data_IF_648952418991
#
_entry.id   IF_648952418991
#
_cell.length_a   1.000
_cell.length_b   1.000
_cell.length_c   1.000
_cell.angle_alpha   90.00
_cell.angle_beta   90.00
_cell.angle_gamma   90.00
#
_symmetry.space_group_name_H-M   'P 1'
#
loop_
_entity.id
_entity.type
_entity.pdbx_description
1 polymer ?
#
# COMPACT_ATOMS: atom_id res chain seq x y z
N UNK A 1 1.41 -49.96 27.11
CA UNK A 1 0.14 -50.02 28.23
C UNK A 1 0.12 -49.08 28.22
N UNK A 2 -1.31 -48.15 27.43
CA UNK A 2 -2.28 -48.57 27.22
C UNK A 2 -3.53 -47.51 27.50
N UNK A 3 -4.26 -46.70 26.74
CA UNK A 3 -5.22 -47.60 25.39
C UNK A 3 -6.07 -45.91 25.10
N UNK A 4 -6.20 -45.52 23.84
CA UNK A 4 -7.39 -45.47 23.24
C UNK A 4 -8.63 -45.09 23.78
N UNK A 5 -9.47 -44.05 23.57
CA UNK A 5 -11.18 -44.35 23.16
C UNK A 5 -10.72 -43.49 22.07
N UNK A 6 -11.90 -43.87 20.99
CA UNK A 6 -12.05 -43.33 19.99
C UNK A 6 -13.84 -43.50 20.01
N UNK A 7 -14.22 -42.23 19.16
CA UNK A 7 -15.96 -42.84 18.62
C UNK A 7 -16.75 -42.57 19.51
N UNK A 8 -17.94 -42.16 18.81
CA UNK A 8 -18.95 -42.47 17.13
C UNK A 8 -19.52 -40.99 16.65
N UNK A 9 -19.93 -41.53 15.11
CA UNK A 9 -20.58 -40.71 14.78
C UNK A 9 -22.48 -41.62 14.59
N UNK A 10 -23.20 -40.61 14.43
CA UNK A 10 -24.50 -41.43 14.41
C UNK A 10 -25.16 -40.46 12.86
N UNK A 11 -24.80 -40.98 11.82
CA UNK A 11 -25.49 -40.81 10.65
C UNK A 11 -26.97 -41.62 10.67
N UNK A 12 -28.35 -40.93 10.59
CA UNK A 12 -29.47 -41.55 9.72
C UNK A 12 -30.71 -41.48 9.31
N UNK A 13 -31.02 -41.58 8.59
CA UNK A 13 -32.57 -41.91 8.06
C UNK A 13 -33.95 -41.10 8.09
N UNK A 14 -34.54 -41.17 7.20
CA UNK A 14 -35.86 -41.37 7.21
C UNK A 14 -36.77 -40.30 6.01
N UNK A 15 -37.05 -40.00 5.04
CA UNK A 15 -38.28 -40.20 3.90
C UNK A 15 -38.87 -41.30 3.74
N UNK A 16 -40.29 -41.64 3.23
CA UNK A 16 -41.10 -40.61 2.81
C UNK A 16 -42.60 -40.49 2.26
N UNK A 17 -43.14 -39.53 2.48
CA UNK A 17 -44.22 -39.77 0.98
C UNK A 17 -45.33 -38.83 0.27
N UNK A 18 -46.14 -39.06 -0.88
CA UNK A 18 -46.87 -38.08 -1.32
C UNK A 18 -47.96 -38.17 -0.99
N UNK A 19 -48.81 -36.46 -1.50
CA UNK A 19 -50.00 -36.44 -1.90
C UNK A 19 -50.38 -35.16 -1.77
N UNK A 20 -51.94 -34.56 -2.90
CA UNK A 20 -52.31 -34.03 -2.60
C UNK A 20 -52.64 -33.12 -3.15
N UNK A 21 -53.19 -32.48 -4.38
CA UNK A 21 -53.58 -31.12 -4.49
C UNK A 21 -55.17 -31.01 -4.34
N UNK A 22 -55.36 -29.51 -3.92
CA UNK A 22 -56.60 -28.85 -4.66
C UNK A 22 -57.54 -27.49 -3.86
N UNK A 23 -57.29 -26.52 -4.24
CA UNK A 23 -58.09 -25.34 -4.84
C UNK A 23 -58.90 -25.25 -3.24
N UNK A 24 -58.87 -23.44 -2.97
CA UNK A 24 -59.91 -22.27 -2.53
C UNK A 24 -59.92 -21.00 -1.92
N UNK A 25 -59.68 -20.33 -2.51
CA UNK A 25 -59.89 -18.31 -2.48
C UNK A 25 -60.41 -18.39 -1.24
N UNK A 26 -60.19 -17.51 -0.43
CA UNK A 26 -60.63 -16.53 0.58
C UNK A 26 -59.77 -15.70 1.33
N UNK A 27 -59.46 -14.49 1.14
CA UNK A 27 -59.25 -13.04 1.64
C UNK A 27 -59.05 -13.07 3.22
N UNK A 28 -57.53 -13.15 3.92
CA UNK A 28 -57.45 -12.05 4.71
C UNK A 28 -55.78 -11.09 4.86
N UNK A 29 -56.09 -10.09 4.79
CA UNK A 29 -55.04 -8.92 4.87
C UNK A 29 -53.87 -9.02 6.35
N UNK A 30 -52.74 -9.63 5.98
CA UNK A 30 -51.81 -8.84 6.82
C UNK A 30 -50.73 -8.63 6.53
N UNK A 31 -50.53 -7.30 6.44
CA UNK A 31 -48.79 -6.73 6.46
C UNK A 31 -47.48 -7.69 7.46
N UNK A 32 -47.02 -8.22 6.67
CA UNK A 32 -45.01 -8.18 7.56
C UNK A 32 -44.46 -8.50 6.20
N UNK A 33 -43.47 -7.20 6.92
CA UNK A 33 -42.12 -7.47 6.19
C UNK A 33 -41.60 -8.32 4.94
N UNK A 34 -41.25 -8.14 4.07
CA UNK A 34 -40.18 -8.51 3.09
C UNK A 34 -38.81 -8.76 3.70
N UNK A 35 -38.33 -9.12 4.46
CA UNK A 35 -36.75 -10.00 4.40
C UNK A 35 -36.09 -9.75 3.40
N UNK A 36 -35.43 -8.27 3.04
CA UNK A 36 -34.31 -7.95 2.11
C UNK A 36 -33.17 -8.60 2.72
N UNK A 37 -32.61 -9.77 2.00
CA UNK A 37 -31.07 -10.52 2.45
C UNK A 37 -30.22 -8.91 1.90
N UNK A 38 -30.03 -7.96 2.20
CA UNK A 38 -29.03 -6.95 2.52
C UNK A 38 -27.32 -7.61 2.15
N UNK A 39 -27.31 -7.69 0.79
CA UNK A 39 -25.95 -7.80 0.53
C UNK A 39 -24.77 -6.80 1.39
N UNK A 40 -23.99 -7.14 2.39
CA UNK A 40 -22.92 -6.64 2.92
C UNK A 40 -22.13 -5.81 1.97
N UNK A 41 -22.49 -4.77 1.54
CA UNK A 41 -21.31 -3.77 1.42
C UNK A 41 -20.69 -3.33 1.88
N UNK A 42 -19.27 -4.13 2.44
CA UNK A 42 -18.43 -3.70 2.70
C UNK A 42 -17.79 -2.76 2.37
N UNK A 43 -17.63 -1.71 3.32
CA UNK A 43 -16.47 -0.75 3.33
C UNK A 43 -15.24 -1.27 2.47
N UNK A 44 -14.90 -0.53 1.47
CA UNK A 44 -13.85 -0.38 1.04
C UNK A 44 -13.33 1.01 2.10
N UNK A 45 -12.36 0.67 2.62
CA UNK A 45 -11.44 1.94 3.05
C UNK A 45 -10.82 2.64 1.04
N UNK A 46 -11.40 2.75 0.11
CA UNK A 46 -11.48 3.89 -0.67
C UNK A 46 -11.17 4.90 -0.17
N UNK A 47 -10.07 5.78 0.23
CA UNK A 47 -9.71 7.13 -0.12
C UNK A 47 -10.97 7.88 -1.37
N UNK A 48 -12.00 7.89 -0.64
CA UNK A 48 -13.04 8.74 -2.17
C UNK A 48 -11.85 10.02 -2.50
N UNK A 49 -12.01 10.40 -4.00
CA UNK A 49 -11.45 11.68 -4.71
C UNK A 49 -12.60 12.85 -3.96
N UNK A 50 -11.92 13.15 -3.05
CA UNK A 50 -12.76 14.33 -2.29
C UNK A 50 -11.81 14.89 -1.43
N UNK A 51 -10.90 15.19 -1.17
CA UNK A 51 -9.63 16.38 -0.54
C UNK A 51 -9.29 16.93 -1.35
N UNK A 52 -10.58 18.14 -1.57
CA UNK A 52 -10.88 19.06 -1.68
C UNK A 52 -11.13 20.03 -0.98
N UNK A 53 -11.02 20.40 0.30
CA UNK A 53 -11.87 21.17 1.07
C UNK A 53 -10.53 21.13 2.63
N UNK A 54 -9.70 22.22 2.70
CA UNK A 54 -9.67 22.75 3.65
C UNK A 54 -8.04 23.13 4.54
N UNK A 55 -7.55 22.54 3.96
CA UNK A 55 -5.62 22.67 4.28
C UNK A 55 -4.89 22.89 3.32
N UNK A 56 -4.37 24.05 4.01
CA UNK A 56 -2.94 24.58 2.99
C UNK A 56 -2.26 23.49 2.78
N UNK A 57 -2.85 23.25 1.38
CA UNK A 57 -1.23 21.77 0.36
C UNK A 57 0.19 22.57 0.65
N UNK A 58 0.68 22.36 1.63
CA UNK A 58 2.28 22.50 0.98
C UNK A 58 2.20 22.39 -0.83
N UNK A 59 2.88 23.52 -1.29
CA UNK A 59 2.69 23.32 -2.56
C UNK A 59 3.74 22.33 -3.49
N UNK A 60 4.37 22.11 -2.41
CA UNK A 60 5.33 20.44 -2.66
C UNK A 60 4.65 19.19 -3.00
N UNK A 61 3.67 19.48 -3.04
CA UNK A 61 2.61 18.09 -2.85
C UNK A 61 1.84 18.22 -3.78
N UNK A 62 1.57 19.31 -4.45
CA UNK A 62 0.93 19.61 -5.46
C UNK A 62 0.51 18.98 -7.05
N UNK A 63 -0.23 17.85 -7.34
CA UNK A 63 0.07 17.39 -8.67
C UNK A 63 -0.64 17.83 -9.74
N UNK A 64 -1.00 16.84 -10.85
CA UNK A 64 -2.22 17.70 -11.88
C UNK A 64 -3.53 17.22 -11.79
N UNK A 65 -4.45 18.37 -11.71
CA UNK A 65 -5.67 18.06 -11.80
C UNK A 65 -6.53 16.97 -12.69
N UNK A 66 -6.84 15.97 -12.02
CA UNK A 66 -7.60 14.82 -12.83
C UNK A 66 -9.08 15.39 -13.03
N UNK A 67 -9.80 15.15 -14.13
CA UNK A 67 -10.73 15.90 -14.61
C UNK A 67 -11.99 14.88 -14.14
N UNK A 68 -12.89 14.99 -12.98
CA UNK A 68 -13.82 14.27 -12.30
C UNK A 68 -14.44 14.01 -13.52
N UNK A 69 -15.20 14.13 -14.67
CA UNK A 69 -15.63 13.50 -15.70
C UNK A 69 -15.24 12.57 -16.10
N UNK A 70 -13.72 12.06 -16.55
CA UNK A 70 -13.01 11.35 -16.77
C UNK A 70 -12.62 10.48 -15.53
N UNK A 71 -12.09 10.48 -14.29
CA UNK A 71 -11.70 9.80 -13.49
C UNK A 71 -10.63 9.62 -13.44
N UNK A 72 -9.85 9.76 -14.67
CA UNK A 72 -8.42 9.37 -14.74
C UNK A 72 -7.63 10.36 -15.41
N UNK A 73 -6.31 10.56 -15.40
CA UNK A 73 -5.09 11.17 -16.05
C UNK A 73 -4.70 10.32 -16.39
N UNK A 74 -4.21 10.24 -18.29
CA UNK A 74 -2.32 9.60 -18.46
C UNK A 74 -1.46 10.61 -18.91
N UNK A 75 -0.73 10.45 -18.90
CA UNK A 75 0.44 11.10 -19.23
C UNK A 75 1.72 10.53 -19.58
N UNK A 76 2.40 10.97 -20.92
CA UNK A 76 3.49 10.68 -21.34
C UNK A 76 4.76 11.06 -20.71
N UNK A 77 5.49 10.07 -19.68
CA UNK A 77 6.73 10.10 -19.12
C UNK A 77 7.76 10.39 -20.31
N UNK A 78 8.06 9.24 -20.99
CA UNK A 78 8.84 9.44 -22.61
C UNK A 78 9.10 8.05 -22.84
N UNK A 79 9.21 7.98 -24.13
CA UNK A 79 9.95 7.12 -25.44
C UNK A 79 8.60 5.76 -24.75
N UNK A 80 7.41 5.61 -24.72
CA UNK A 80 6.61 5.01 -25.19
C UNK A 80 6.22 4.53 -23.44
N UNK A 81 6.42 5.17 -22.57
CA UNK A 81 6.44 4.73 -21.00
C UNK A 81 5.59 5.80 -20.60
N UNK A 82 4.00 6.07 -20.00
CA UNK A 82 3.48 6.45 -19.64
C UNK A 82 2.36 6.57 -17.90
N UNK A 83 2.68 7.38 -17.28
CA UNK A 83 1.76 7.80 -15.90
C UNK A 83 0.50 7.84 -16.05
N UNK A 84 -0.30 6.50 -15.25
CA UNK A 84 -1.57 7.15 -15.19
C UNK A 84 -2.12 7.47 -13.40
N UNK A 85 -2.86 8.34 -13.64
CA UNK A 85 -3.57 8.42 -12.15
C UNK A 85 -4.98 8.67 -11.91
N UNK A 86 -5.79 8.45 -10.61
CA UNK A 86 -6.96 8.63 -10.53
C UNK A 86 -7.38 9.69 -9.70
N UNK A 87 -5.48 10.45 -8.95
CA UNK A 87 -5.33 11.65 -8.05
C UNK A 87 -4.42 11.24 -7.06
N UNK A 88 -5.11 9.85 -6.37
CA UNK A 88 -5.00 9.48 -5.34
C UNK A 88 -3.83 8.06 -5.38
N UNK A 89 -4.10 6.97 -6.21
CA UNK A 89 -3.65 5.96 -6.64
C UNK A 89 -2.91 6.48 -8.34
N UNK A 90 -1.43 6.07 -8.12
CA UNK A 90 -0.96 6.02 -9.50
C UNK A 90 -0.14 4.12 -9.99
N UNK A 91 -0.03 4.63 -11.32
CA UNK A 91 0.73 3.48 -11.55
C UNK A 91 1.34 3.92 -12.95
N UNK A 92 2.13 2.99 -13.87
CA UNK A 92 2.36 3.16 -15.25
C UNK A 92 2.39 2.15 -16.31
N UNK A 93 2.19 2.22 -17.52
CA UNK A 93 2.27 1.10 -18.50
C UNK A 93 3.48 1.69 -19.37
N UNK A 94 4.14 0.94 -20.51
CA UNK A 94 4.83 1.04 -21.64
C UNK A 94 4.10 0.23 -22.82
N UNK A 95 4.38 1.27 -23.64
CA UNK A 95 3.75 0.97 -24.68
C UNK A 95 5.26 0.71 -26.18
N UNK A 96 4.98 -0.89 -26.69
CA UNK A 96 6.14 -1.36 -27.38
C UNK A 96 6.11 -1.56 -28.62
N UNK A 97 6.76 -2.08 -29.58
CA UNK A 97 6.49 -2.39 -31.29
C UNK A 97 5.64 -3.97 -30.86
N UNK A 98 5.96 -4.64 -29.80
CA UNK A 98 4.97 -6.20 -29.40
C UNK A 98 3.79 -5.96 -28.91
N UNK A 99 3.68 -4.92 -27.85
CA UNK A 99 2.24 -4.93 -27.33
C UNK A 99 2.35 -3.75 -25.81
N UNK A 100 2.03 -4.03 -25.58
CA UNK A 100 1.54 -3.22 -24.02
C UNK A 100 2.24 -3.55 -22.76
N UNK A 101 2.74 -3.35 -21.97
CA UNK A 101 3.31 -4.28 -20.70
C UNK A 101 2.91 -2.94 -19.38
N UNK A 102 1.70 -3.48 -18.87
CA UNK A 102 1.31 -2.95 -17.89
C UNK A 102 1.93 -3.18 -16.61
N UNK A 103 2.16 -1.77 -15.39
CA UNK A 103 2.68 -2.48 -13.77
C UNK A 103 1.70 -2.15 -12.79
N UNK A 104 1.40 -2.70 -12.10
CA UNK A 104 0.30 -2.68 -10.89
C UNK A 104 -1.06 -2.88 -11.88
N UNK A 105 -2.58 -2.85 -11.21
CA UNK A 105 -3.90 -3.06 -11.37
C UNK A 105 -4.61 -2.15 -10.19
N UNK A 106 -4.31 -0.59 -9.65
CA UNK A 106 -5.16 -0.69 -8.92
C UNK A 106 -6.63 -0.25 -8.88
N UNK A 107 -7.52 -0.91 -7.97
CA UNK A 107 -8.85 -1.00 -8.21
C UNK A 107 -9.40 0.12 -8.48
N UNK A 108 -9.08 0.96 -7.50
CA UNK A 108 -9.53 2.72 -8.46
C UNK A 108 -9.57 2.77 -9.31
N UNK A 109 -8.59 2.84 -10.07
CA UNK A 109 -7.91 2.93 -11.46
C UNK A 109 -9.18 1.73 -11.96
N UNK A 110 -9.77 0.35 -12.08
CA UNK A 110 -10.25 0.08 -12.74
C UNK A 110 -10.09 -0.44 -13.76
N UNK A 111 -11.76 -0.37 -14.72
CA UNK A 111 -11.78 -0.57 -16.00
C UNK A 111 -11.29 1.47 -16.73
N UNK A 112 -10.78 2.48 -15.92
CA UNK A 112 -10.49 3.58 -16.55
C UNK A 112 -8.93 3.01 -16.91
N UNK A 113 -7.93 2.07 -16.39
CA UNK A 113 -6.72 2.07 -16.62
C UNK A 113 -6.80 1.23 -18.14
N UNK A 114 -7.79 0.23 -18.65
CA UNK A 114 -7.51 0.10 -20.05
C UNK A 114 -8.16 1.21 -20.84
N UNK A 115 -8.77 1.88 -20.18
CA UNK A 115 -9.23 3.19 -21.46
C UNK A 115 -8.06 4.15 -21.19
N UNK A 116 -7.45 4.47 -20.44
CA UNK A 116 -6.34 5.58 -20.26
C UNK A 116 -5.12 4.44 -21.78
N UNK A 117 -4.75 3.38 -21.26
CA UNK A 117 -4.29 2.63 -22.43
C UNK A 117 -4.94 2.83 -23.85
N UNK A 118 -6.15 2.48 -24.51
CA UNK A 118 -7.11 2.68 -25.49
C UNK A 118 -6.44 4.58 -25.92
N UNK A 119 -6.62 5.07 -25.04
CA UNK A 119 -6.24 6.90 -25.34
C UNK A 119 -5.12 6.54 -26.13
N UNK A 120 -4.13 5.97 -25.81
CA UNK A 120 -2.20 5.80 -26.24
C UNK A 120 -1.87 4.91 -27.30
N UNK A 121 -3.17 4.07 -27.21
CA UNK A 121 -2.87 2.98 -28.38
C UNK A 121 -3.82 1.67 -28.51
N UNK A 122 -4.06 0.92 -29.76
CA UNK A 122 -4.58 -0.15 -30.01
C UNK A 122 -4.17 -1.52 -29.80
N UNK A 123 -2.59 -1.55 -29.44
CA UNK A 123 -2.00 -2.60 -28.98
C UNK A 123 -2.53 -3.63 -27.95
N UNK A 124 -2.62 -5.03 -27.81
CA UNK A 124 -2.73 -5.79 -26.54
C UNK A 124 -1.81 -5.08 -25.49
N UNK A 125 -2.93 -5.60 -24.49
CA UNK A 125 -1.71 -5.80 -23.36
C UNK A 125 -1.34 -7.19 -23.00
N UNK A 126 -0.26 -7.39 -23.03
CA UNK A 126 0.47 -8.50 -23.10
C UNK A 126 1.32 -9.30 -22.06
N UNK A 127 1.11 -8.17 -20.77
CA UNK A 127 2.33 -8.40 -19.90
C UNK A 127 1.45 -7.36 -18.35
N UNK A 128 1.80 -8.08 -17.22
CA UNK A 128 1.27 -7.26 -16.05
C UNK A 128 2.33 -7.29 -15.01
N UNK A 129 2.97 -6.53 -14.23
CA UNK A 129 3.88 -6.68 -13.83
C UNK A 129 3.56 -6.29 -12.48
N UNK A 130 3.93 -7.21 -11.28
CA UNK A 130 3.09 -6.57 -9.99
C UNK A 130 4.53 -5.95 -9.25
N UNK A 131 3.95 -4.83 -8.39
CA UNK A 131 5.25 -4.47 -7.65
C UNK A 131 5.32 -5.34 -6.22
N UNK A 132 3.86 -5.82 -5.66
CA UNK A 132 3.89 -6.10 -4.48
C UNK A 132 2.60 -6.59 -4.37
N UNK A 133 2.39 -7.78 -3.42
CA UNK A 133 0.98 -8.37 -3.27
C UNK A 133 -0.51 -7.59 -2.80
N UNK A 134 -0.22 -6.27 -2.24
CA UNK A 134 -1.03 -5.25 -1.78
C UNK A 134 -2.38 -5.04 -2.27
N UNK A 135 -2.98 -5.25 -1.78
CA UNK A 135 -4.80 -5.38 -2.63
C UNK A 135 -4.66 -3.63 -3.60
N UNK A 136 -4.79 -2.58 -2.70
CA UNK A 136 -4.54 -1.45 -3.60
C UNK A 136 -3.99 -1.12 -4.13
N UNK A 137 -3.16 -2.10 -4.94
CA UNK A 137 -2.06 -1.79 -5.95
C UNK A 137 -2.11 -3.12 -7.25
N UNK A 138 -2.84 -4.17 -6.63
CA UNK A 138 -3.02 -5.48 -7.66
C UNK A 138 -4.53 -5.84 -7.57
N UNK A 139 -5.43 -5.33 -7.42
CA UNK A 139 -7.07 -6.25 -7.04
C UNK A 139 -7.63 -5.67 -8.43
N UNK A 140 -7.52 -4.94 -9.32
CA UNK A 140 -7.71 -4.69 -10.35
C UNK A 140 -7.11 -5.52 -11.57
N UNK A 141 -6.28 -6.57 -11.06
CA UNK A 141 -5.67 -7.32 -12.12
C UNK A 141 -6.52 -8.99 -12.79
N UNK A 142 -7.38 -8.96 -11.59
CA UNK A 142 -8.42 -9.77 -12.83
C UNK A 142 -9.47 -9.64 -13.81
N UNK A 143 -9.16 -7.97 -14.28
CA UNK A 143 -9.82 -7.70 -15.20
C UNK A 143 -9.01 -7.87 -16.24
N UNK A 144 -7.76 -8.39 -16.28
CA UNK A 144 -7.03 -8.28 -17.38
C UNK A 144 -7.27 -9.63 -17.76
N UNK A 145 -7.40 -9.70 -19.38
CA UNK A 145 -7.50 -10.74 -20.00
C UNK A 145 -6.47 -12.23 -19.46
N UNK A 146 -6.80 -13.72 -19.50
CA UNK A 146 -6.65 -14.61 -19.16
C UNK A 146 -5.10 -14.87 -19.50
N UNK A 147 -4.71 -14.65 -20.71
CA UNK A 147 -3.62 -14.92 -21.53
C UNK A 147 -2.42 -13.74 -21.18
N UNK A 148 -2.56 -13.13 -20.18
CA UNK A 148 -1.42 -11.91 -20.20
C UNK A 148 -0.75 -12.61 -19.21
N UNK A 149 0.68 -12.32 -19.49
CA UNK A 149 1.81 -12.57 -18.47
C UNK A 149 1.80 -11.92 -17.45
N UNK A 150 1.66 -12.59 -16.22
CA UNK A 150 1.32 -12.13 -14.99
C UNK A 150 3.43 -12.14 -14.31
N UNK A 151 4.29 -11.17 -14.34
CA UNK A 151 5.52 -10.99 -13.80
C UNK A 151 5.25 -10.52 -12.95
N UNK A 152 6.08 -11.15 -11.30
CA UNK A 152 6.46 -10.85 -10.39
C UNK A 152 7.41 -11.49 -9.50
N UNK A 153 7.69 -10.98 -8.16
CA UNK A 153 8.51 -11.53 -7.17
C UNK A 153 7.72 -13.28 -6.68
N UNK A 154 9.28 -14.11 -6.18
CA UNK A 154 8.23 -15.49 -6.07
C UNK A 154 8.01 -15.50 -4.97
N UNK A 155 8.18 -14.44 -3.93
CA UNK A 155 7.65 -13.94 -2.46
C UNK A 155 6.07 -13.49 -2.83
N UNK A 156 5.49 -12.87 -3.36
CA UNK A 156 4.27 -12.60 -4.45
C UNK A 156 3.76 -13.34 -4.82
N UNK A 157 4.07 -14.43 -5.14
CA UNK A 157 3.64 -15.80 -5.45
C UNK A 157 3.10 -16.55 -4.07
N UNK A 158 4.14 -16.56 -3.68
CA UNK A 158 3.28 -17.52 -1.94
C UNK A 158 2.73 -16.93 -1.49
N UNK A 159 2.61 -15.58 -1.08
CA UNK A 159 1.49 -14.29 -0.47
C UNK A 159 0.28 -14.77 -1.06
N UNK A 160 0.23 -14.37 -2.49
CA UNK A 160 -0.77 -14.46 -3.43
C UNK A 160 -1.60 -16.02 -3.21
N UNK A 161 -0.99 -17.64 -3.13
CA UNK A 161 -1.23 -18.73 -3.04
C UNK A 161 -2.45 -18.63 -1.31
N UNK A 162 -1.55 -18.09 -0.64
CA UNK A 162 -2.40 -17.96 1.02
C UNK A 162 -3.38 -16.93 0.85
N UNK A 163 -3.29 -16.12 0.24
CA UNK A 163 -4.58 -14.97 0.34
C UNK A 163 -5.99 -15.63 0.04
N UNK A 164 -5.83 -16.35 -1.41
CA UNK A 164 -6.72 -17.09 -1.85
C UNK A 164 -7.91 -15.92 -2.67
N UNK A 165 -7.56 -14.84 -2.96
CA UNK A 165 -8.17 -13.74 -3.64
C UNK A 165 -8.63 -13.50 -5.11
N UNK A 166 -9.63 -14.47 -5.49
CA UNK A 166 -9.94 -14.21 -6.84
C UNK A 166 -9.23 -13.05 -7.72
N UNK A 167 -9.66 -11.83 -7.15
CA UNK A 167 -9.01 -10.28 -7.95
C UNK A 167 -7.72 -10.30 -8.08
N UNK A 168 -7.01 -11.07 -7.63
CA UNK A 168 -5.32 -10.93 -7.59
C UNK A 168 -4.75 -12.59 -8.14
N UNK A 169 -4.73 -12.82 -9.37
CA UNK A 169 -4.65 -13.79 -9.88
C UNK A 169 -2.76 -14.03 -9.69
N UNK A 170 -2.63 -15.33 -10.09
CA UNK A 170 -1.02 -16.07 -9.57
C UNK A 170 -0.56 -15.81 -10.74
N UNK A 171 0.73 -15.17 -10.01
CA UNK A 171 1.87 -14.57 -11.72
C UNK A 171 1.93 -16.34 -12.32
N UNK A 172 1.99 -15.52 -13.41
CA UNK A 172 2.51 -16.57 -14.47
C UNK A 172 4.35 -16.88 -14.81
N UNK A 173 4.99 -15.80 -13.81
CA UNK A 173 6.39 -15.65 -14.35
C UNK A 173 6.71 -15.16 -12.70
N UNK A 174 7.99 -15.79 -12.23
CA UNK A 174 8.40 -15.57 -11.20
C UNK A 174 10.05 -15.46 -11.17
N UNK A 175 10.54 -14.58 -10.41
CA UNK A 175 11.66 -14.26 -10.41
C UNK A 175 12.51 -14.16 -8.86
N UNK A 176 13.47 -14.40 -8.40
CA UNK A 176 13.99 -14.14 -7.12
C UNK A 176 14.82 -13.12 -6.55
N UNK A 177 15.62 -12.45 -7.66
CA UNK A 177 16.86 -11.58 -7.52
C UNK A 177 16.57 -10.63 -8.56
N UNK A 178 16.86 -10.68 -10.02
CA UNK A 178 16.22 -9.76 -10.25
C UNK A 178 15.56 -10.71 -11.78
N UNK A 179 15.09 -9.34 -12.63
CA UNK A 179 14.48 -10.44 -13.88
C UNK A 179 14.61 -9.26 -15.32
N UNK A 180 14.96 -9.53 -16.21
CA UNK A 180 14.69 -8.31 -16.92
C UNK A 180 13.82 -8.58 -18.38
N UNK A 181 12.48 -7.86 -18.50
CA UNK A 181 11.46 -7.84 -18.92
C UNK A 181 11.97 -7.28 -20.15
N UNK A 182 11.99 -8.03 -21.65
CA UNK A 182 12.29 -7.53 -22.91
C UNK A 182 10.56 -7.46 -23.44
N UNK A 183 10.73 -6.22 -24.21
CA UNK A 183 8.95 -6.67 -25.03
C UNK A 183 9.49 -5.66 -26.22
N UNK A 184 9.58 -6.63 -27.23
CA UNK A 184 9.30 -5.44 -28.56
C UNK A 184 10.82 -4.75 -28.58
N UNK A 185 10.87 -3.29 -28.77
CA UNK A 185 11.83 -2.34 -28.48
C UNK A 185 11.98 -1.95 -27.30
N UNK A 186 11.42 -2.27 -26.21
CA UNK A 186 11.28 -1.87 -24.45
C UNK A 186 11.62 -2.22 -23.49
N UNK A 187 11.94 -1.99 -22.71
CA UNK A 187 12.72 -3.09 -21.39
C UNK A 187 12.17 -2.45 -20.07
N UNK A 188 11.93 -3.36 -19.40
CA UNK A 188 12.20 -3.17 -17.82
C UNK A 188 13.34 -3.88 -17.08
N UNK A 189 13.90 -3.63 -16.28
CA UNK A 189 14.90 -3.77 -15.01
C UNK A 189 14.09 -4.45 -13.64
N UNK A 190 13.54 -5.44 -13.49
CA UNK A 190 12.70 -6.01 -11.97
C UNK A 190 14.17 -6.18 -10.67
N UNK A 191 13.94 -5.74 -9.95
CA UNK A 191 15.19 -6.08 -8.82
C UNK A 191 14.50 -6.44 -7.59
N UNK A 192 14.61 -7.42 -6.72
CA UNK A 192 14.24 -7.29 -5.43
C UNK A 192 15.79 -6.73 -4.51
N UNK A 193 15.25 -6.08 -3.37
CA UNK A 193 16.49 -5.04 -2.70
C UNK A 193 16.35 -5.88 -1.38
N UNK A 194 15.71 -6.94 -0.97
CA UNK A 194 15.33 -7.07 0.17
C UNK A 194 14.25 -6.35 0.82
N UNK A 195 13.45 -7.30 1.94
CA UNK A 195 12.82 -6.39 2.90
C UNK A 195 12.34 -5.25 3.25
N UNK A 196 10.89 -4.59 2.93
CA UNK A 196 10.83 -3.13 3.63
C UNK A 196 9.65 -2.78 3.59
N UNK A 197 8.98 -1.88 2.55
CA UNK A 197 7.30 -2.16 2.81
C UNK A 197 6.87 -3.68 3.18
N UNK A 198 6.84 -4.11 1.90
CA UNK A 198 6.49 -5.61 2.14
C UNK A 198 7.79 -6.69 1.71
N UNK A 199 7.66 -7.56 2.02
CA UNK A 199 8.51 -8.68 2.01
C UNK A 199 8.86 -8.68 0.31
N UNK A 200 7.88 -8.34 -0.23
CA UNK A 200 7.70 -8.86 -1.90
C UNK A 200 8.27 -7.62 -2.79
N UNK A 201 7.98 -6.49 -2.19
CA UNK A 201 8.50 -5.33 -3.00
C UNK A 201 9.45 -5.27 -3.57
N UNK A 202 9.18 -5.39 -4.99
CA UNK A 202 10.35 -5.13 -5.97
C UNK A 202 10.64 -3.27 -6.64
N UNK A 203 12.18 -3.13 -7.06
CA UNK A 203 12.03 -2.22 -8.31
C UNK A 203 11.78 -2.12 -9.36
N UNK A 204 11.24 -1.59 -9.68
CA UNK A 204 10.86 -1.74 -11.75
C UNK A 204 11.36 -0.50 -12.24
N UNK A 205 12.50 -0.50 -13.14
CA UNK A 205 13.21 0.09 -14.04
C UNK A 205 13.70 0.39 -14.88
N UNK A 206 13.01 1.69 -15.70
CA UNK A 206 12.90 1.31 -17.14
C UNK A 206 14.03 2.83 -17.41
N UNK A 207 15.11 2.26 -18.06
CA UNK A 207 16.67 2.66 -18.27
C UNK A 207 16.23 3.59 -19.41
N UNK A 208 16.06 3.33 -20.84
CA UNK A 208 15.63 4.10 -21.65
C UNK A 208 14.99 5.61 -21.53
N UNK A 209 14.11 5.62 -20.33
CA UNK A 209 12.80 6.55 -19.74
C UNK A 209 13.49 7.41 -18.74
N UNK A 210 14.82 6.60 -17.99
CA UNK A 210 14.88 7.50 -16.52
C UNK A 210 14.02 7.07 -15.88
N UNK A 211 13.35 6.20 -15.84
CA UNK A 211 12.09 6.43 -14.35
C UNK A 211 11.96 4.92 -13.71
N UNK A 212 11.97 4.93 -12.48
CA UNK A 212 12.23 4.32 -11.30
C UNK A 212 10.37 3.89 -11.31
N UNK A 213 9.93 2.76 -11.05
CA UNK A 213 8.54 2.76 -10.22
C UNK A 213 8.91 1.86 -8.86
N UNK A 214 8.52 2.29 -7.99
CA UNK A 214 9.24 1.89 -6.45
C UNK A 214 7.95 1.93 -5.41
N UNK A 215 7.24 1.66 -5.16
CA UNK A 215 5.85 1.64 -4.50
C UNK A 215 5.99 1.50 -3.15
N UNK A 216 5.16 2.40 -2.48
CA UNK A 216 4.93 2.51 -1.20
C UNK A 216 5.81 3.12 0.15
N UNK A 217 6.89 3.27 -0.57
CA UNK A 217 8.36 4.28 0.03
C UNK A 217 8.25 5.37 0.54
N UNK A 218 8.55 6.19 -0.76
CA UNK A 218 8.46 7.37 -1.22
C UNK A 218 7.24 8.23 -1.34
N UNK A 219 7.02 9.05 -1.24
CA UNK A 219 5.29 9.73 -1.20
C UNK A 219 5.75 11.60 -1.66
N UNK A 220 5.80 11.40 -3.08
CA UNK A 220 6.45 12.82 -3.61
C UNK A 220 5.65 14.30 -2.90
N UNK A 221 6.26 14.86 -2.23
CA UNK A 221 6.06 15.88 -1.76
C UNK A 221 5.06 16.13 -0.09
N UNK A 222 4.71 14.69 0.21
CA UNK A 222 3.64 14.17 1.14
C UNK A 222 4.45 14.09 2.16
N UNK A 223 3.89 13.90 3.65
CA UNK A 223 4.30 13.15 4.51
C UNK A 223 4.10 11.81 4.58
N UNK A 224 4.95 10.92 4.64
CA UNK A 224 4.45 9.39 4.10
C UNK A 224 3.35 9.01 5.05
N UNK A 225 2.17 8.03 4.96
CA UNK A 225 1.33 7.63 5.22
C UNK A 225 1.75 6.95 6.14
N UNK A 226 0.03 6.72 7.52
CA UNK A 226 0.62 6.70 9.11
C UNK A 226 1.84 5.85 9.06
N UNK A 227 2.33 5.23 9.98
CA UNK A 227 3.17 4.21 10.97
C UNK A 227 3.91 4.39 9.42
N UNK A 228 4.76 5.31 8.87
CA UNK A 228 5.45 4.83 7.52
C UNK A 228 4.92 4.24 6.44
N UNK A 229 3.87 4.52 6.09
CA UNK A 229 3.15 3.64 4.82
C UNK A 229 2.55 2.19 5.22
N UNK A 230 2.74 1.69 6.33
CA UNK A 230 2.06 0.38 7.06
C UNK A 230 3.52 -0.32 6.97
N UNK A 231 4.85 -0.03 6.39
CA UNK A 231 5.86 -1.09 6.56
C UNK A 231 6.06 -2.34 7.09
N UNK A 232 6.24 -3.09 7.37
CA UNK A 232 6.87 -4.31 7.83
C UNK A 232 7.91 -4.20 8.67
N UNK A 233 8.82 -3.66 8.11
CA UNK A 233 10.46 -3.91 7.99
C UNK A 233 11.08 -2.07 8.18
N UNK A 234 11.02 -1.65 8.94
CA UNK A 234 11.02 -0.18 9.12
C UNK A 234 12.83 0.53 9.14
N UNK A 235 13.76 -0.65 9.69
CA UNK A 235 14.98 -0.62 8.75
C UNK A 235 15.64 -0.78 7.50
N UNK A 236 14.82 -1.67 6.71
CA UNK A 236 14.66 -1.64 5.73
C UNK A 236 14.04 -0.86 4.89
N UNK A 237 12.81 -0.06 5.00
CA UNK A 237 12.32 1.14 4.64
C UNK A 237 12.98 2.46 4.48
N UNK A 238 13.48 2.77 5.81
CA UNK A 238 15.22 3.68 5.77
C UNK A 238 15.63 3.48 4.58
N UNK A 239 16.48 1.67 4.82
CA UNK A 239 17.21 1.75 4.10
C UNK A 239 17.28 1.69 2.68
N UNK A 240 15.87 1.86 1.92
CA UNK A 240 15.64 1.91 0.24
C UNK A 240 15.62 3.39 0.29
N UNK A 241 15.54 4.21 0.65
CA UNK A 241 16.61 5.60 0.30
C UNK A 241 17.31 5.53 -0.39
N UNK A 242 18.49 4.96 0.26
CA UNK A 242 19.91 5.06 -0.58
C UNK A 242 19.78 4.13 -1.59
N UNK A 243 18.81 2.85 -1.69
CA UNK A 243 18.60 1.80 -3.03
C UNK A 243 18.01 2.12 -3.92
N UNK A 244 17.03 3.25 -3.79
CA UNK A 244 16.15 3.77 -4.93
C UNK A 244 17.53 5.07 -5.58
N UNK A 245 18.01 6.03 -4.71
CA UNK A 245 19.10 6.71 -4.78
C UNK A 245 20.37 6.31 -5.92
N UNK A 246 20.58 4.90 -5.59
CA UNK A 246 21.56 4.36 -6.39
C UNK A 246 21.16 4.29 -8.32
N UNK A 247 19.54 4.74 -8.57
CA UNK A 247 19.46 4.40 -9.77
C UNK A 247 19.94 6.06 -9.90
N UNK A 248 20.08 5.57 -11.53
CA UNK A 248 19.92 6.92 -12.62
C UNK A 248 18.73 6.98 -13.39
N UNK A 249 17.96 7.36 -12.50
CA UNK A 249 16.25 8.83 -12.86
C UNK A 249 15.86 9.75 -12.65
N UNK A 250 14.95 9.90 -13.53
CA UNK A 250 14.96 11.67 -13.40
C UNK A 250 13.49 11.41 -12.75
N UNK A 251 12.66 10.00 -13.80
CA UNK A 251 11.38 10.27 -12.69
C UNK A 251 10.88 8.89 -11.97
N UNK A 252 10.19 9.15 -10.80
CA UNK A 252 9.86 8.04 -9.68
C UNK A 252 8.17 8.04 -10.12
N UNK A 253 7.93 6.56 -10.01
CA UNK A 253 6.13 6.25 -9.53
C UNK A 253 5.96 5.54 -8.56
N UNK A 254 5.58 6.26 -7.85
CA UNK A 254 5.55 5.95 -6.32
C UNK A 254 4.33 5.37 -5.75
N UNK A 255 3.59 4.88 -6.96
CA UNK A 255 1.93 4.37 -6.58
C UNK A 255 0.79 5.22 -5.66
N UNK A 256 1.21 6.29 -4.73
CA UNK A 256 0.36 7.25 -4.26
C UNK A 256 0.50 8.08 -4.77
N UNK A 257 0.22 9.42 -4.36
CA UNK A 257 0.09 11.15 -4.29
C UNK A 257 -0.01 11.08 -5.32
N UNK A 258 -0.18 12.82 -5.88
CA UNK A 258 -0.94 13.22 -6.61
C UNK A 258 0.17 13.36 -7.97
N UNK A 259 1.01 13.19 -7.99
CA UNK A 259 2.47 13.35 -8.88
C UNK A 259 3.60 12.06 -8.75
N UNK A 260 3.70 11.87 -10.07
CA UNK A 260 5.27 11.17 -9.75
C UNK A 260 6.21 12.43 -8.78
N UNK A 261 7.40 11.45 -8.16
CA UNK A 261 8.71 11.82 -7.61
C UNK A 261 9.59 12.51 -8.88
N UNK A 262 11.32 12.97 -7.97
CA UNK A 262 12.18 12.85 -8.59
C UNK A 262 13.29 12.65 -7.35
N UNK A 263 14.52 12.90 -7.93
CA UNK A 263 15.36 12.58 -6.92
C UNK A 263 15.43 13.46 -5.73
N UNK A 264 15.21 14.78 -5.75
CA UNK A 264 14.67 15.81 -4.39
C UNK A 264 13.93 15.51 -3.78
N UNK A 265 12.32 14.51 -4.25
CA UNK A 265 11.76 13.71 -3.29
C UNK A 265 12.14 13.05 -2.28
N UNK A 266 13.11 11.65 -2.85
CA UNK A 266 13.34 10.54 -2.27
C UNK A 266 14.73 11.40 -1.34
N UNK A 267 15.41 12.19 -1.43
CA UNK A 267 16.36 12.82 -0.71
C UNK A 267 15.93 13.92 0.56
N UNK A 268 14.53 14.69 -0.33
CA UNK A 268 13.75 15.14 1.38
C UNK A 268 13.03 13.95 2.08
N UNK A 269 12.74 13.15 1.75
CA UNK A 269 12.04 11.60 2.56
C UNK A 269 13.34 11.29 3.49
N UNK A 270 14.49 10.89 2.75
CA UNK A 270 15.76 10.48 3.29
C UNK A 270 16.28 11.24 4.62
N UNK A 271 16.17 12.51 4.58
CA UNK A 271 16.06 13.84 5.64
C UNK A 271 14.93 13.49 6.80
N UNK A 272 13.89 13.01 6.12
CA UNK A 272 12.78 12.97 7.53
C UNK A 272 13.51 11.58 7.77
N UNK A 273 13.42 10.60 7.38
CA UNK A 273 13.43 9.56 8.12
C UNK A 273 14.71 9.59 8.97
N UNK A 274 15.78 10.21 8.35
CA UNK A 274 16.83 10.42 9.37
C UNK A 274 16.50 11.48 10.14
N UNK A 275 15.64 11.97 10.40
CA UNK A 275 15.39 12.88 11.38
C UNK A 275 14.68 12.16 12.25
N UNK A 276 13.95 11.72 12.00
CA UNK A 276 12.87 10.65 12.72
C UNK A 276 13.44 9.66 13.69
N UNK A 277 14.33 9.13 12.82
CA UNK A 277 15.72 8.01 13.92
C UNK A 277 16.28 8.48 14.89
N UNK A 278 16.78 10.31 14.34
CA UNK A 278 17.56 10.70 15.72
C UNK A 278 16.63 11.48 16.34
N UNK A 279 15.34 11.65 16.12
CA UNK A 279 14.25 11.94 17.28
C UNK A 279 13.91 11.45 18.21
N UNK A 280 14.05 10.04 17.73
CA UNK A 280 13.71 8.68 18.74
C UNK A 280 14.70 8.80 19.71
N UNK A 281 16.05 8.41 19.04
CA UNK A 281 16.88 8.46 19.67
C UNK A 281 17.21 8.86 21.13
N UNK A 282 17.50 10.78 20.73
CA UNK A 282 17.17 12.10 21.65
C UNK A 282 16.27 11.30 22.63
N UNK A 283 14.60 11.15 22.49
CA UNK A 283 13.75 10.77 23.69
C UNK A 283 13.62 9.85 23.96
N UNK A 284 14.77 8.69 23.61
CA UNK A 284 14.98 7.71 24.64
C UNK A 284 15.96 8.21 25.69
N UNK A 285 16.88 8.76 24.77
CA UNK A 285 18.06 9.06 25.69
C UNK A 285 17.61 10.13 27.17
N UNK A 286 16.71 11.21 26.39
CA UNK A 286 16.16 12.15 27.56
C UNK A 286 15.25 11.55 28.49
N UNK A 287 14.61 10.61 28.48
CA UNK A 287 13.57 10.00 29.30
C UNK A 287 13.72 8.53 29.40
N UNK A 288 14.50 8.19 30.26
CA UNK A 288 14.08 6.71 30.73
C UNK A 288 12.42 6.15 31.13
N UNK A 289 12.11 5.32 31.43
CA UNK A 289 11.18 5.01 31.72
C UNK A 289 10.75 4.92 33.35
N UNK A 290 12.16 4.28 33.93
CA UNK A 290 12.20 4.97 35.28
C UNK A 290 12.09 6.01 35.96
N UNK A 291 12.89 7.18 35.18
CA UNK A 291 12.87 8.47 35.25
C UNK A 291 11.50 8.83 35.02
N UNK A 292 10.56 8.30 34.26
CA UNK A 292 9.37 8.43 34.10
C UNK A 292 8.26 8.29 34.56
N UNK A 293 8.54 7.42 35.39
CA UNK A 293 7.85 6.54 36.12
C UNK A 293 7.70 6.93 38.28
N UNK A 294 9.00 8.39 38.20
CA UNK A 294 9.48 9.09 39.30
C UNK A 294 8.71 10.23 39.11
N UNK A 295 8.54 10.59 37.78
CA UNK A 295 8.00 12.07 37.62
C UNK A 295 6.31 11.73 37.47
N UNK A 296 5.51 10.12 37.08
CA UNK A 296 3.98 9.95 36.48
C UNK A 296 3.87 8.75 37.95
N UNK A 297 3.58 9.10 38.76
CA UNK A 297 3.13 7.72 39.55
C UNK A 297 1.64 7.45 39.08
N UNK A 298 1.36 6.23 39.83
CA UNK A 298 0.16 5.60 39.29
C UNK A 298 -1.37 6.96 40.09
N UNK A 299 -1.26 7.38 39.37
CA UNK A 299 -2.94 8.43 39.92
C UNK A 299 -4.14 7.70 40.29
N UNK A 300 -4.42 6.73 39.92
CA UNK A 300 -5.74 6.11 40.05
C UNK A 300 -5.88 4.56 40.41
N UNK A 301 -6.65 4.06 41.72
CA UNK A 301 -6.37 2.80 41.48
C UNK A 301 -6.91 1.70 40.65
N UNK A 302 -5.72 1.11 40.24
CA UNK A 302 -6.07 0.03 38.82
C UNK A 302 -5.44 0.53 38.06
N UNK A 303 -4.83 1.34 37.85
CA UNK A 303 -4.00 1.56 37.04
C UNK A 303 -2.72 0.92 36.88
N UNK A 304 -2.43 0.00 35.31
CA UNK A 304 -1.51 -1.32 35.40
C UNK A 304 -0.33 -0.32 34.67
N UNK A 305 0.25 -1.34 34.68
CA UNK A 305 2.00 -1.36 33.90
C UNK A 305 2.01 -1.04 32.39
N UNK A 306 0.83 -1.37 31.93
CA UNK A 306 0.83 -1.18 30.58
C UNK A 306 0.24 0.21 30.28
N UNK A 307 -0.64 0.97 31.29
CA UNK A 307 -1.13 2.07 31.16
C UNK A 307 0.00 3.16 31.38
N UNK A 308 0.82 3.14 32.60
CA UNK A 308 2.21 3.81 32.27
C UNK A 308 3.21 3.51 31.52
N UNK A 309 2.88 2.77 30.07
CA UNK A 309 4.08 1.89 29.11
C UNK A 309 3.38 2.92 28.19
N UNK A 310 2.52 2.95 28.14
CA UNK A 310 1.63 3.73 27.28
C UNK A 310 1.48 5.05 27.56
N UNK A 311 1.16 5.75 28.82
CA UNK A 311 1.44 7.55 28.78
C UNK A 311 3.31 7.65 28.59
N UNK A 312 3.79 6.51 28.68
CA UNK A 312 5.38 6.88 28.30
C UNK A 312 5.89 7.01 27.34
N UNK A 313 5.58 6.22 26.54
CA UNK A 313 5.37 6.32 24.74
C UNK A 313 4.90 7.46 24.33
N UNK A 314 3.45 7.67 24.69
CA UNK A 314 2.95 8.58 24.55
C UNK A 314 3.66 10.07 24.63
N UNK A 315 4.22 10.18 25.94
CA UNK A 315 4.90 11.35 26.19
C UNK A 315 6.21 11.48 25.07
N UNK A 316 7.02 10.50 24.91
CA UNK A 316 8.10 10.36 24.42
C UNK A 316 7.73 10.43 22.36
N UNK A 317 6.27 10.91 22.08
CA UNK A 317 6.10 10.56 20.74
C UNK A 317 5.74 12.44 20.75
N UNK A 318 5.06 12.52 21.54
CA UNK A 318 5.11 13.89 21.84
C UNK A 318 6.13 14.99 21.35
N UNK A 319 7.30 14.92 22.16
CA UNK A 319 9.02 15.22 22.05
C UNK A 319 9.17 15.21 20.75
N UNK A 320 8.79 14.14 20.24
CA UNK A 320 9.49 13.77 18.93
C UNK A 320 8.68 14.99 17.65
N UNK A 321 7.48 14.45 17.76
CA UNK A 321 6.14 15.27 17.07
C UNK A 321 6.76 16.79 17.27
N UNK A 322 6.71 17.30 18.54
CA UNK A 322 6.84 18.69 18.95
C UNK A 322 7.75 19.09 18.54
N UNK A 323 9.19 18.52 18.25
CA UNK A 323 11.08 18.50 17.74
C UNK A 323 10.66 18.59 16.50
N UNK A 324 9.69 17.75 15.51
CA UNK A 324 9.82 17.79 13.97
C UNK A 324 9.15 18.22 13.45
N UNK A 325 7.86 19.04 14.12
CA UNK A 325 6.61 19.91 13.19
C UNK A 325 7.30 21.06 12.81
N UNK A 326 8.18 21.77 13.22
CA UNK A 326 8.49 23.07 12.74
C UNK A 326 9.23 23.15 11.34
N UNK A 327 9.85 21.98 11.35
CA UNK A 327 10.90 21.58 10.10
C UNK A 327 10.07 21.27 9.19
N UNK A 328 9.16 20.54 9.46
CA UNK A 328 8.04 19.49 8.38
C UNK A 328 7.04 20.09 7.58
N UNK A 329 6.39 21.18 8.58
CA UNK A 329 5.15 21.41 8.24
C UNK A 329 4.78 22.10 7.43
N UNK A 330 5.97 22.62 6.79
CA UNK A 330 5.52 23.48 5.49
C UNK A 330 6.68 23.03 4.38
N UNK A 331 7.35 22.01 4.09
CA UNK A 331 7.88 21.04 3.20
C UNK A 331 7.65 20.02 2.95
N UNK A 332 6.68 19.40 3.81
CA UNK A 332 5.77 18.43 3.17
C UNK A 332 4.12 18.36 3.81
N UNK A 333 3.34 18.19 2.54
CA UNK A 333 1.88 18.04 2.79
C UNK A 333 1.44 17.11 3.54
N UNK A 334 0.35 17.38 4.53
CA UNK A 334 -0.09 16.32 5.52
C UNK A 334 0.73 15.77 6.67
N UNK A 335 1.70 17.04 7.10
CA UNK A 335 2.78 16.68 8.22
C UNK A 335 1.79 16.80 9.42
N UNK A 336 0.68 17.80 9.38
CA UNK A 336 0.01 17.76 10.91
C UNK A 336 -1.06 16.46 10.99
N UNK A 337 -1.10 16.04 9.90
CA UNK A 337 -1.87 14.98 9.79
C UNK A 337 -1.35 13.47 10.34
N UNK A 338 0.16 13.22 9.81
CA UNK A 338 0.71 12.13 9.95
C UNK A 338 2.08 12.14 10.79
N UNK A 339 2.34 12.92 11.05
CA UNK A 339 3.69 13.05 11.67
C UNK A 339 4.28 12.54 12.80
N UNK A 340 2.72 12.27 13.83
CA UNK A 340 3.45 12.00 14.96
C UNK A 340 2.77 10.43 14.65
N UNK A 341 2.13 9.90 13.72
CA UNK A 341 1.58 8.25 13.40
C UNK A 341 3.56 7.81 13.32
N UNK A 342 3.99 8.65 12.30
CA UNK A 342 5.60 8.08 11.55
C UNK A 342 6.66 8.52 12.97
N UNK A 343 6.09 9.28 14.09
CA UNK A 343 6.89 9.36 14.97
C UNK A 343 6.91 8.21 16.44
N UNK A 344 5.38 7.52 16.19
CA UNK A 344 5.11 6.39 16.93
C UNK A 344 6.05 5.17 16.42
N UNK A 345 5.83 5.09 14.92
CA UNK A 345 6.44 4.24 13.88
C UNK A 345 7.93 3.70 14.28
N UNK A 346 8.63 4.80 14.01
CA UNK A 346 10.11 4.67 14.18
C UNK A 346 10.57 4.77 15.74
N UNK A 347 9.61 5.85 16.95
CA UNK A 347 10.29 5.09 18.39
C UNK A 347 10.14 3.27 18.46
N UNK A 348 8.80 2.59 18.28
CA UNK A 348 8.51 1.13 18.29
C UNK A 348 9.55 0.72 17.67
N UNK A 349 10.41 1.29 16.50
CA UNK A 349 11.79 1.02 15.57
C UNK A 349 12.69 0.30 16.60
N UNK A 350 13.03 1.42 17.04
CA UNK A 350 14.53 1.52 18.12
C UNK A 350 13.82 0.05 19.63
N UNK A 351 13.03 -0.29 19.57
CA UNK A 351 12.71 -1.13 20.66
C UNK A 351 12.69 -2.69 20.00
N UNK A 352 11.93 -2.79 19.16
CA UNK A 352 11.85 -3.89 18.59
C UNK A 352 12.07 -4.48 17.71
N UNK A 353 12.65 -3.67 16.70
CA UNK A 353 13.79 -4.08 15.53
C UNK A 353 15.29 -3.34 15.66
N UNK A 354 15.08 -2.62 16.27
CA UNK A 354 16.77 -1.79 15.88
C UNK A 354 16.69 -0.50 15.92
N UNK A 355 17.56 -0.02 15.83
CA UNK A 355 17.90 1.34 15.30
C UNK A 355 18.61 1.07 14.04
N UNK A 356 17.52 1.84 13.01
CA UNK A 356 17.33 1.63 12.00
C UNK A 356 19.14 2.58 11.41
N UNK A 357 20.00 1.45 10.60
CA UNK A 357 21.22 2.56 9.68
C UNK A 357 21.11 3.44 9.00
N UNK A 358 21.11 4.68 9.47
CA UNK A 358 20.90 5.97 8.50
C UNK A 358 22.19 6.57 7.84
N UNK A 359 23.44 5.48 7.80
CA UNK A 359 24.62 5.50 7.28
C UNK A 359 24.66 5.97 5.92
N UNK A 360 24.96 6.61 5.42
CA UNK A 360 24.61 7.10 3.96
C UNK A 360 23.62 7.53 3.38
N UNK A 361 22.75 8.03 4.60
CA UNK A 361 21.65 8.78 4.13
C UNK A 361 21.96 10.46 4.38
#
# INVERSE_FOLDING_TARGET
>A
MSEIVEAQDLSDRGAPSKGGADRGRRHFLQCVAAATVAQAGFCGCGLHPALAAGGTIAASGTGPLVDPGKGYLVQQIGDGLYWVTDGAYSTMFMVSSAGVVACDAPPTLGENYFKAIAEVTDKPVTHLVYSHEHVDHIAGAHLFAKDVTIVAHARTAELLASRKDPRRPAPTVTFDTTYTLEQGNQRLELAYKGINHSIDNIFIFAPRQGTLMFIDVVYPGWMPYKNLGVAIDIPGFVGAHRKVLAYDFETLVAGHVSRPGNRQDVETQAELVKDLVNAAEQAYASLSFPAFLRQHPPRLAGTTAWDLHQDYEQTLVSQMHDGLLPKWRDRLAGTETYLRDNCWAMLETFVVQGKPDISGL
#
